data_IF_644506186978
#
_entry.id   IF_644506186978
#
_cell.length_a   1.000
_cell.length_b   1.000
_cell.length_c   1.000
_cell.angle_alpha   90.00
_cell.angle_beta   90.00
_cell.angle_gamma   90.00
#
_symmetry.space_group_name_H-M   'P 1'
#
loop_
_entity.id
_entity.type
_entity.pdbx_description
1 polymer ?
#
# COMPACT_ATOMS: atom_id res chain seq x y z
N UNK A 1 7.08 -9.92 39.76
CA UNK A 1 6.97 -10.80 39.11
C UNK A 1 7.57 -12.50 39.97
N UNK A 2 8.72 -12.77 40.53
CA UNK A 2 9.46 -13.45 41.48
C UNK A 2 9.68 -13.14 42.56
N UNK A 3 8.91 -13.33 43.82
CA UNK A 3 8.44 -12.86 44.64
C UNK A 3 9.70 -13.82 45.80
N UNK A 4 11.21 -13.25 46.52
CA UNK A 4 11.85 -13.97 46.56
C UNK A 4 11.34 -14.05 48.27
N UNK A 5 10.30 -13.25 49.05
CA UNK A 5 10.36 -13.50 50.49
C UNK A 5 8.39 -14.73 50.26
N UNK A 6 8.04 -15.27 49.18
CA UNK A 6 7.09 -16.06 49.20
C UNK A 6 7.43 -17.80 49.41
N UNK A 7 6.10 -18.03 50.05
CA UNK A 7 6.76 -19.45 50.88
C UNK A 7 6.99 -20.33 49.66
N UNK A 8 6.27 -20.31 48.64
CA UNK A 8 7.22 -20.78 47.21
C UNK A 8 8.21 -20.47 46.94
N UNK A 9 9.96 -21.86 46.81
CA UNK A 9 10.95 -21.27 46.36
C UNK A 9 11.49 -21.07 45.12
N UNK A 10 12.03 -20.06 44.76
CA UNK A 10 12.05 -19.40 43.37
C UNK A 10 12.04 -20.19 42.05
N UNK A 11 13.14 -21.37 42.82
CA UNK A 11 13.10 -22.40 41.72
C UNK A 11 11.30 -22.65 41.03
N UNK A 12 10.71 -22.92 42.02
CA UNK A 12 9.60 -23.40 41.92
C UNK A 12 8.42 -22.42 40.86
N UNK A 13 8.88 -21.38 41.62
CA UNK A 13 8.19 -19.90 40.73
C UNK A 13 8.60 -20.07 39.11
N UNK A 14 10.58 -19.85 39.25
CA UNK A 14 10.76 -20.10 37.87
C UNK A 14 9.85 -21.31 36.64
N UNK A 15 9.69 -22.22 37.31
CA UNK A 15 9.24 -23.27 37.06
C UNK A 15 8.29 -22.92 36.07
N UNK A 16 6.97 -22.57 37.32
CA UNK A 16 5.52 -22.16 36.71
C UNK A 16 5.47 -20.98 35.56
N UNK A 17 6.48 -20.28 36.21
CA UNK A 17 6.41 -18.79 34.94
C UNK A 17 7.35 -19.09 33.46
N UNK A 18 7.64 -20.59 33.62
CA UNK A 18 8.52 -20.98 32.26
C UNK A 18 9.43 -19.73 31.83
N UNK A 19 10.83 -19.23 33.25
CA UNK A 19 11.33 -18.66 33.24
C UNK A 19 12.79 -19.17 33.68
N UNK A 20 13.67 -18.91 32.97
CA UNK A 20 15.09 -19.48 33.08
C UNK A 20 15.41 -18.98 34.66
N UNK A 21 16.12 -19.84 35.61
CA UNK A 21 16.71 -19.64 36.81
C UNK A 21 17.64 -18.24 37.07
N UNK A 22 18.86 -18.18 36.04
CA UNK A 22 19.66 -17.47 35.73
C UNK A 22 18.53 -15.66 35.72
N UNK A 23 17.83 -15.42 35.22
CA UNK A 23 16.73 -14.53 34.59
C UNK A 23 16.57 -13.82 35.99
N UNK A 24 15.84 -15.00 37.29
CA UNK A 24 15.26 -14.26 38.32
C UNK A 24 16.45 -13.85 39.14
N UNK A 25 17.56 -13.86 39.18
CA UNK A 25 18.45 -13.79 39.71
C UNK A 25 19.63 -12.18 38.97
N UNK A 26 19.02 -12.05 37.79
CA UNK A 26 19.90 -10.93 37.05
C UNK A 26 19.51 -9.52 37.70
N UNK A 27 20.54 -8.95 38.26
CA UNK A 27 20.50 -7.55 38.29
C UNK A 27 21.05 -7.04 36.91
N UNK A 28 20.46 -6.17 36.15
CA UNK A 28 20.40 -5.04 35.17
C UNK A 28 21.91 -4.18 35.75
N UNK A 29 23.00 -3.84 34.63
CA UNK A 29 24.23 -3.25 35.11
C UNK A 29 23.36 -1.70 35.03
N UNK A 30 24.22 -0.88 35.88
CA UNK A 30 23.54 0.60 35.60
C UNK A 30 24.39 1.19 34.34
N UNK A 31 23.70 1.74 33.79
CA UNK A 31 24.09 2.38 32.76
C UNK A 31 25.80 3.69 32.75
N UNK A 32 26.84 3.15 32.36
CA UNK A 32 28.20 4.34 32.48
C UNK A 32 27.83 5.14 32.14
N UNK A 33 28.40 6.44 32.81
CA UNK A 33 27.93 7.76 32.63
C UNK A 33 28.57 7.98 31.06
N UNK A 34 29.29 7.78 30.57
CA UNK A 34 30.26 7.66 29.41
C UNK A 34 28.60 7.27 28.39
N UNK A 35 28.37 6.00 28.52
CA UNK A 35 26.87 5.69 27.76
C UNK A 35 25.74 6.71 27.88
N UNK A 36 25.75 7.49 29.03
CA UNK A 36 24.81 8.12 29.47
C UNK A 36 24.82 9.69 28.66
N UNK A 37 26.08 10.13 28.23
CA UNK A 37 26.35 11.18 27.62
C UNK A 37 26.22 10.64 26.12
N UNK A 38 26.45 9.71 25.70
CA UNK A 38 26.64 9.09 25.05
C UNK A 38 24.83 8.82 24.11
N UNK A 39 24.19 8.35 25.15
CA UNK A 39 22.92 8.35 24.67
C UNK A 39 21.98 9.79 24.46
N UNK A 40 22.61 10.92 25.07
CA UNK A 40 22.31 12.07 25.19
C UNK A 40 22.70 12.34 23.58
N UNK A 41 23.72 12.64 22.93
CA UNK A 41 24.13 13.20 21.87
C UNK A 41 23.47 12.57 20.72
N UNK A 42 23.09 11.00 20.86
CA UNK A 42 22.28 10.48 20.05
C UNK A 42 21.04 10.81 19.64
N UNK A 43 20.17 11.07 20.30
CA UNK A 43 19.06 11.83 21.21
C UNK A 43 19.19 12.71 20.51
N UNK A 44 19.70 13.76 20.65
CA UNK A 44 19.60 14.97 19.82
C UNK A 44 20.37 14.64 18.41
N UNK A 45 21.30 14.16 18.06
CA UNK A 45 21.11 13.46 16.37
C UNK A 45 20.10 13.71 15.66
N UNK A 46 19.81 12.19 16.44
CA UNK A 46 18.06 11.86 16.04
C UNK A 46 17.14 12.71 16.01
N UNK A 47 16.81 13.70 16.75
CA UNK A 47 15.81 14.90 16.52
C UNK A 47 16.11 15.89 15.08
N UNK A 48 17.77 15.73 14.82
CA UNK A 48 17.89 16.79 13.94
C UNK A 48 17.63 15.72 12.58
N UNK A 49 18.21 14.59 12.22
CA UNK A 49 18.43 13.66 11.31
C UNK A 49 17.65 11.97 11.87
N UNK A 50 16.31 12.40 11.89
CA UNK A 50 15.75 11.46 12.29
C UNK A 50 16.03 10.02 10.99
N UNK A 51 16.23 10.25 10.26
CA UNK A 51 16.68 9.13 8.93
C UNK A 51 18.38 8.40 9.33
N UNK A 52 19.03 9.25 10.40
CA UNK A 52 20.69 8.52 10.52
C UNK A 52 20.08 7.31 10.99
N UNK A 53 20.76 6.36 10.36
CA UNK A 53 21.37 4.84 11.26
C UNK A 53 22.32 4.99 11.97
N UNK A 54 22.84 3.80 12.35
CA UNK A 54 23.85 3.21 13.21
C UNK A 54 25.14 3.60 12.77
N UNK A 55 25.39 3.49 11.53
CA UNK A 55 25.98 3.82 10.50
C UNK A 55 26.50 5.38 10.70
N UNK A 56 25.52 5.92 10.04
CA UNK A 56 25.82 7.39 10.35
C UNK A 56 26.07 8.33 11.71
N UNK A 57 24.94 7.81 12.40
CA UNK A 57 25.52 7.89 13.69
C UNK A 57 26.63 7.96 14.54
N UNK A 58 27.22 6.64 14.23
CA UNK A 58 28.72 6.59 14.30
C UNK A 58 29.69 7.30 13.56
N UNK A 59 29.53 7.62 12.71
CA UNK A 59 30.51 8.24 11.63
C UNK A 59 30.23 9.98 12.12
N UNK A 60 29.11 10.55 12.60
CA UNK A 60 28.79 11.76 13.01
C UNK A 60 29.69 11.71 14.46
N UNK A 61 29.30 10.98 15.52
CA UNK A 61 29.70 10.68 16.83
C UNK A 61 31.62 10.71 16.67
N UNK A 62 31.52 9.98 15.18
CA UNK A 62 33.08 10.10 15.28
C UNK A 62 34.32 11.67 14.74
N UNK A 63 33.31 12.47 14.10
CA UNK A 63 33.80 13.46 13.66
C UNK A 63 33.50 14.38 14.55
N UNK A 64 32.69 14.14 16.16
CA UNK A 64 32.58 14.91 16.86
C UNK A 64 33.70 14.40 18.11
N UNK A 65 34.44 13.70 17.50
CA UNK A 65 35.82 13.27 18.24
C UNK A 65 35.62 12.01 19.44
N UNK A 66 34.38 11.59 19.47
CA UNK A 66 34.01 10.12 19.86
C UNK A 66 34.41 9.08 19.53
N UNK A 67 35.49 8.04 20.72
CA UNK A 67 35.54 6.93 19.67
C UNK A 67 34.75 5.71 20.30
N UNK A 68 33.67 5.81 19.04
CA UNK A 68 32.54 4.76 19.23
C UNK A 68 32.71 3.68 18.13
N UNK A 69 32.12 2.66 18.38
CA UNK A 69 31.97 1.48 17.36
C UNK A 69 30.45 0.98 16.85
N UNK A 70 30.48 0.65 15.67
CA UNK A 70 28.37 0.63 15.36
C UNK A 70 28.12 -0.29 16.60
N UNK A 71 28.75 -1.17 16.73
CA UNK A 71 27.86 -2.17 18.16
C UNK A 71 27.27 -1.27 19.26
N UNK A 72 28.41 -0.22 19.68
CA UNK A 72 28.12 -0.06 21.11
C UNK A 72 26.97 1.33 20.29
N UNK A 73 26.91 1.71 19.55
CA UNK A 73 25.58 3.01 19.06
C UNK A 73 24.55 2.32 19.09
N UNK A 74 24.27 1.05 17.93
CA UNK A 74 23.32 -0.41 17.95
C UNK A 74 22.77 -0.60 19.29
N UNK A 75 23.41 -0.79 20.24
CA UNK A 75 23.13 -1.06 21.48
C UNK A 75 21.86 0.10 22.30
N UNK A 76 22.92 1.00 22.06
CA UNK A 76 22.75 2.45 23.27
C UNK A 76 20.80 3.13 22.08
N UNK A 77 21.25 2.98 20.89
CA UNK A 77 19.63 2.87 20.27
C UNK A 77 18.83 2.54 20.53
N UNK A 78 18.74 0.85 20.45
CA UNK A 78 17.76 -0.01 21.00
C UNK A 78 17.52 0.09 22.52
N UNK A 79 18.80 0.78 23.37
CA UNK A 79 18.09 0.83 24.90
C UNK A 79 17.29 1.96 24.75
N UNK A 80 17.52 3.17 23.87
CA UNK A 80 16.67 3.96 23.76
C UNK A 80 15.23 4.10 23.45
N UNK A 81 15.36 2.88 22.81
CA UNK A 81 14.05 2.70 21.99
C UNK A 81 13.91 3.60 20.12
N UNK A 82 14.84 4.34 19.58
CA UNK A 82 15.57 5.02 19.09
C UNK A 82 15.81 3.88 17.42
N UNK A 83 14.64 3.86 16.42
CA UNK A 83 15.17 3.40 15.00
C UNK A 83 14.99 5.29 14.38
N UNK A 84 15.76 4.45 13.10
CA UNK A 84 15.98 5.45 11.84
C UNK A 84 14.32 5.41 11.55
N UNK A 85 14.02 6.60 10.61
CA UNK A 85 12.98 6.79 9.83
C UNK A 85 13.77 6.55 8.75
N UNK A 86 13.18 5.02 7.69
CA UNK A 86 13.23 5.12 6.63
C UNK A 86 11.85 4.05 5.86
N UNK A 87 11.79 3.92 4.51
CA UNK A 87 10.71 3.19 4.10
C UNK A 87 11.09 1.97 4.63
N UNK A 88 10.15 1.22 5.16
CA UNK A 88 10.03 0.38 5.57
C UNK A 88 9.93 -1.38 4.14
N UNK A 89 10.90 -2.35 4.39
CA UNK A 89 10.17 -3.14 3.72
C UNK A 89 8.84 -3.35 3.50
N UNK A 90 8.16 -3.72 2.71
CA UNK A 90 6.91 -3.97 2.45
C UNK A 90 6.63 -5.80 3.29
N UNK A 91 6.07 -5.40 4.72
CA UNK A 91 5.68 -6.67 5.16
C UNK A 91 4.42 -7.13 4.99
N UNK A 92 3.88 -6.85 3.82
CA UNK A 92 2.60 -7.64 3.00
C UNK A 92 3.26 -8.84 2.45
N UNK A 93 3.36 -9.71 3.45
CA UNK A 93 3.93 -10.78 2.63
C UNK A 93 3.15 -11.93 1.95
N UNK A 94 2.48 -12.35 0.75
CA UNK A 94 1.64 -13.22 0.31
C UNK A 94 1.20 -13.90 0.76
N UNK A 95 0.23 -14.29 1.11
CA UNK A 95 -0.01 -15.66 1.94
C UNK A 95 0.24 -16.85 1.11
N UNK A 96 0.79 -17.52 0.97
CA UNK A 96 1.26 -18.83 0.16
C UNK A 96 0.07 -19.85 -0.50
N UNK A 97 -1.05 -19.90 0.39
CA UNK A 97 -2.31 -20.69 0.01
C UNK A 97 -3.34 -19.78 -0.99
N UNK A 98 -2.73 -18.26 -1.45
CA UNK A 98 -3.98 -17.47 -2.40
C UNK A 98 -3.30 -18.15 -3.68
N UNK A 99 -4.45 -18.46 -4.38
CA UNK A 99 -4.35 -18.61 -6.52
C UNK A 99 -3.91 -17.36 -6.73
N UNK A 100 -2.77 -17.56 -7.63
CA UNK A 100 -2.41 -17.18 -8.55
C UNK A 100 -3.01 -17.75 -9.85
N UNK A 101 -3.69 -16.67 -10.90
CA UNK A 101 -4.20 -16.47 -11.95
C UNK A 101 -3.52 -16.50 -12.58
N UNK A 102 -3.06 -17.37 -13.48
CA UNK A 102 -2.07 -17.52 -15.42
C UNK A 102 -2.46 -15.11 -15.37
N UNK A 103 -1.63 -14.90 -16.26
CA UNK A 103 -1.51 -13.50 -17.16
C UNK A 103 -1.86 -13.93 -18.12
N UNK A 104 -2.93 -13.69 -18.61
CA UNK A 104 -3.83 -13.52 -20.01
C UNK A 104 -4.02 -12.62 -20.79
N UNK A 105 -2.85 -11.62 -21.04
CA UNK A 105 -2.78 -10.87 -21.80
C UNK A 105 -1.76 -10.15 -22.96
N UNK A 106 -0.80 -11.11 -22.52
CA UNK A 106 0.90 -11.77 -23.56
C UNK A 106 -0.24 -11.57 -24.80
N UNK A 107 0.37 -10.79 -25.94
CA UNK A 107 -0.56 -11.25 -27.45
C UNK A 107 -1.89 -10.72 -27.84
N UNK A 108 -3.05 -10.69 -26.48
CA UNK A 108 -4.14 -10.34 -26.42
C UNK A 108 -4.65 -9.12 -27.33
N UNK A 109 -4.95 -8.90 -28.52
CA UNK A 109 -5.31 -7.30 -28.95
C UNK A 109 -6.64 -6.80 -28.58
N UNK A 110 -6.49 -5.45 -27.98
CA UNK A 110 -7.61 -5.71 -27.23
C UNK A 110 -8.36 -4.15 -28.22
N UNK A 111 -9.49 -4.78 -29.12
CA UNK A 111 -10.30 -3.93 -29.61
C UNK A 111 -11.23 -3.64 -29.35
N UNK A 112 -11.78 -3.28 -28.10
CA UNK A 112 -13.17 -3.33 -27.89
C UNK A 112 -13.62 -2.64 -26.52
N UNK A 113 -14.28 -1.83 -26.24
CA UNK A 113 -14.71 -1.90 -24.74
C UNK A 113 -15.30 -3.25 -24.39
N UNK A 114 -15.15 -3.66 -22.83
CA UNK A 114 -15.49 -4.59 -21.97
C UNK A 114 -14.71 -5.76 -22.22
N UNK A 115 -13.80 -5.61 -22.96
CA UNK A 115 -13.15 -6.99 -23.18
C UNK A 115 -12.60 -6.99 -21.65
N UNK A 116 -11.61 -6.31 -21.71
CA UNK A 116 -10.56 -5.99 -20.60
C UNK A 116 -11.15 -5.23 -19.02
N UNK A 117 -10.78 -5.26 -18.26
CA UNK A 117 -10.71 -4.32 -17.25
C UNK A 117 -9.79 -4.43 -16.69
N UNK A 118 -8.99 -3.03 -15.95
CA UNK A 118 -8.02 -3.64 -14.83
C UNK A 118 -8.18 -2.85 -13.34
N UNK A 119 -7.99 -3.33 -12.60
CA UNK A 119 -7.88 -2.47 -11.46
C UNK A 119 -6.42 -2.42 -10.84
N UNK A 120 -6.58 -0.90 -9.69
CA UNK A 120 -5.08 -1.08 -8.90
C UNK A 120 -5.81 0.08 -7.41
N UNK A 121 -5.10 -0.25 -6.84
CA UNK A 121 -5.19 0.50 -5.28
C UNK A 121 -3.87 1.87 -5.41
N UNK A 122 -4.24 2.63 -5.09
CA UNK A 122 -2.91 4.02 -4.75
C UNK A 122 -3.37 4.75 -3.36
N UNK A 123 -2.23 5.38 -3.10
CA UNK A 123 -1.82 6.07 -1.84
C UNK A 123 -2.79 7.42 -2.57
N UNK A 124 -3.34 8.41 -1.88
CA UNK A 124 -3.85 10.02 -1.76
C UNK A 124 -3.36 10.55 -0.50
N UNK A 125 -2.44 11.28 -0.58
CA UNK A 125 -1.83 12.19 0.79
C UNK A 125 -2.96 13.31 0.99
N UNK A 126 -3.40 13.19 1.98
CA UNK A 126 -3.92 13.88 2.91
C UNK A 126 -3.14 15.27 4.03
N UNK A 127 -3.89 16.35 4.00
CA UNK A 127 -2.94 16.75 4.72
C UNK A 127 -2.74 16.18 6.40
N UNK A 128 -3.46 14.88 6.81
CA UNK A 128 -2.85 14.35 7.77
C UNK A 128 -3.26 12.96 6.98
N UNK A 129 -2.03 12.30 7.21
CA UNK A 129 -2.18 10.68 7.30
C UNK A 129 -2.34 10.40 5.52
N UNK A 130 -3.69 9.71 5.03
CA UNK A 130 -3.71 9.39 3.49
C UNK A 130 -5.21 8.47 3.27
N UNK A 131 -5.06 8.45 1.92
CA UNK A 131 -6.46 7.35 2.01
C UNK A 131 -6.40 6.68 0.63
N UNK A 132 -6.77 5.35 0.87
CA UNK A 132 -6.92 4.47 -0.48
C UNK A 132 -7.47 4.60 -1.54
N UNK A 133 -7.21 4.65 -2.92
CA UNK A 133 -8.16 5.49 -3.66
C UNK A 133 -8.34 3.75 -4.97
N UNK A 134 -8.84 2.96 -5.34
CA UNK A 134 -9.47 2.28 -6.20
C UNK A 134 -9.70 3.15 -7.24
N UNK A 135 -9.60 2.14 -8.45
CA UNK A 135 -10.74 2.58 -9.84
C UNK A 135 -10.25 1.29 -10.73
N UNK A 136 -11.74 1.24 -11.03
CA UNK A 136 -11.64 0.26 -12.28
C UNK A 136 -11.54 0.98 -13.67
N UNK A 137 -11.29 0.61 -14.23
CA UNK A 137 -10.78 1.16 -15.76
C UNK A 137 -11.07 -0.10 -17.15
N UNK A 138 -11.64 0.65 -17.83
CA UNK A 138 -12.02 -0.07 -19.10
C UNK A 138 -10.64 0.05 -19.89
N UNK A 139 -9.81 -1.19 -20.45
CA UNK A 139 -8.39 -1.36 -20.71
C UNK A 139 -9.06 -0.57 -22.59
N UNK A 140 -9.73 -0.87 -23.36
CA UNK A 140 -9.91 -0.15 -24.81
C UNK A 140 -10.06 1.44 -24.68
N UNK A 141 -10.85 1.81 -23.65
CA UNK A 141 -11.26 3.02 -23.90
C UNK A 141 -10.68 4.01 -22.61
N UNK A 142 -9.84 3.37 -22.12
CA UNK A 142 -9.04 4.42 -20.68
C UNK A 142 -10.40 4.47 -19.42
N UNK A 143 -11.40 4.58 -19.92
CA UNK A 143 -12.60 5.25 -19.49
C UNK A 143 -12.74 4.28 -17.69
N UNK A 144 -12.55 5.17 -16.75
CA UNK A 144 -12.95 5.05 -15.32
C UNK A 144 -14.41 4.29 -15.27
N UNK A 145 -14.52 3.25 -15.07
CA UNK A 145 -16.03 2.94 -14.59
C UNK A 145 -16.28 2.76 -13.53
N UNK A 146 -15.88 2.66 -12.49
CA UNK A 146 -15.81 3.10 -11.24
C UNK A 146 -14.68 3.16 -10.29
N UNK A 147 -15.15 3.95 -9.28
CA UNK A 147 -14.05 4.42 -8.38
C UNK A 147 -14.22 4.60 -6.68
N UNK A 148 -13.42 4.13 -5.73
CA UNK A 148 -13.63 4.13 -4.19
C UNK A 148 -12.50 4.68 -3.57
N UNK A 149 -13.08 5.74 -2.48
CA UNK A 149 -11.65 6.41 -1.45
C UNK A 149 -11.99 5.28 -0.19
N UNK A 150 -11.08 4.90 0.65
CA UNK A 150 -11.42 4.60 2.34
C UNK A 150 -10.02 5.00 2.66
N UNK A 151 -9.97 5.14 3.99
CA UNK A 151 -9.20 5.80 4.94
C UNK A 151 -8.69 4.00 5.56
N UNK A 152 -9.21 2.65 5.10
CA UNK A 152 -9.16 1.57 5.60
C UNK A 152 -9.10 0.59 4.46
N UNK A 153 -7.71 0.18 4.20
CA UNK A 153 -8.04 -1.68 2.90
C UNK A 153 -8.33 -2.16 3.81
N UNK A 154 -9.72 -2.35 3.49
CA UNK A 154 -10.49 -3.56 3.82
C UNK A 154 -11.00 -4.23 2.70
N UNK A 155 -11.44 -5.27 2.84
CA UNK A 155 -11.83 -6.24 1.78
C UNK A 155 -12.97 -5.58 0.53
N UNK A 156 -14.03 -5.16 1.06
CA UNK A 156 -15.52 -4.62 0.93
C UNK A 156 -14.98 -3.59 -0.02
N UNK A 157 -13.84 -2.34 0.51
CA UNK A 157 -14.40 -0.98 -0.26
C UNK A 157 -13.35 -1.78 -2.13
N UNK A 158 -12.73 -2.61 -2.67
CA UNK A 158 -12.36 -3.18 -3.18
C UNK A 158 -13.05 -4.11 -4.01
N UNK A 159 -14.05 -4.80 -3.28
CA UNK A 159 -15.68 -5.00 -3.95
C UNK A 159 -16.53 -4.39 -4.63
N UNK A 160 -16.73 -3.75 -3.58
CA UNK A 160 -17.96 -2.67 -4.25
C UNK A 160 -17.24 -1.70 -4.75
N UNK A 161 -15.95 -1.36 -5.43
CA UNK A 161 -16.10 -0.88 -6.66
C UNK A 161 -16.24 -1.98 -8.01
N UNK A 162 -16.23 -2.75 -7.77
CA UNK A 162 -15.75 -3.97 -8.85
C UNK A 162 -17.29 -4.31 -9.03
N UNK A 163 -18.05 -4.44 -8.20
CA UNK A 163 -19.87 -4.38 -7.87
C UNK A 163 -20.48 -3.34 -8.58
N UNK A 164 -19.71 -2.41 -8.19
CA UNK A 164 -20.38 -0.95 -8.97
C UNK A 164 -20.29 -0.93 -10.59
N UNK A 165 -19.17 -1.41 -10.82
CA UNK A 165 -19.08 -1.43 -11.98
C UNK A 165 -19.49 -2.20 -13.21
N UNK A 166 -19.69 -3.59 -12.55
CA UNK A 166 -20.21 -4.68 -13.55
C UNK A 166 -22.04 -4.25 -13.47
N UNK A 167 -22.03 -3.72 -11.96
CA UNK A 167 -24.34 -3.04 -12.42
C UNK A 167 -24.02 -2.12 -13.43
N UNK A 168 -23.22 -1.17 -13.27
CA UNK A 168 -23.45 0.08 -14.53
C UNK A 168 -22.82 0.05 -15.73
N UNK A 169 -21.94 -0.86 -15.98
CA UNK A 169 -21.09 -1.09 -17.27
C UNK A 169 -21.41 -2.89 -18.06
N UNK A 170 -22.00 -3.43 -17.14
CA UNK A 170 -22.34 -5.10 -17.37
C UNK A 170 -20.51 -5.65 -16.92
N UNK A 171 -20.72 -6.93 -17.55
CA UNK A 171 -19.31 -8.11 -17.44
C UNK A 171 -18.10 -7.97 -18.28
N UNK A 172 -17.12 -7.48 -17.97
CA UNK A 172 -16.17 -7.59 -18.93
C UNK A 172 -15.90 -9.02 -19.29
N UNK A 173 -15.20 -9.71 -20.46
CA UNK A 173 -14.04 -10.81 -20.79
C UNK A 173 -13.35 -10.87 -19.51
N UNK A 174 -12.30 -10.84 -19.59
CA UNK A 174 -11.25 -10.51 -18.70
C UNK A 174 -11.27 -9.56 -17.52
N UNK A 175 -10.64 -9.82 -16.63
CA UNK A 175 -10.30 -8.66 -15.47
C UNK A 175 -8.73 -9.14 -14.80
N UNK A 176 -8.13 -7.73 -15.15
CA UNK A 176 -6.51 -8.42 -14.70
C UNK A 176 -6.76 -7.18 -13.33
N UNK A 177 -5.54 -7.88 -12.62
CA UNK A 177 -5.26 -7.35 -11.33
C UNK A 177 -3.73 -7.41 -11.12
N UNK A 178 -2.98 -7.04 -10.30
CA UNK A 178 -1.66 -6.94 -9.57
C UNK A 178 -1.90 -8.24 -8.67
N UNK A 179 -0.77 -9.05 -7.62
CA UNK A 179 -1.19 -10.14 -6.97
C UNK A 179 -1.09 -9.28 -5.44
N UNK A 180 -2.05 -8.35 -5.45
CA UNK A 180 -1.62 -8.25 -4.28
C UNK A 180 -2.84 -8.52 -3.52
N UNK A 181 -2.72 -8.61 -2.33
CA UNK A 181 -3.14 -9.40 -0.97
C UNK A 181 -5.02 -9.05 -0.62
N UNK A 182 -5.20 -8.07 -1.42
CA UNK A 182 -6.68 -7.89 -1.68
C UNK A 182 -7.26 -7.79 -3.25
N UNK A 183 -6.79 -8.56 -3.62
CA UNK A 183 -7.23 -9.18 -4.74
C UNK A 183 -7.01 -10.57 -5.13
N UNK A 184 -6.28 -11.56 -4.31
CA UNK A 184 -5.83 -12.64 -4.39
C UNK A 184 -6.34 -13.87 -3.36
N UNK A 185 -7.62 -12.71 -2.49
CA UNK A 185 -8.22 -13.13 -1.69
C UNK A 185 -9.82 -13.85 -2.16
N UNK A 186 -9.96 -15.21 -1.51
CA UNK A 186 -11.75 -16.03 -1.96
C UNK A 186 -12.45 -15.04 -2.57
N UNK A 187 -12.72 -14.18 -1.80
CA UNK A 187 -14.20 -12.94 -1.95
C UNK A 187 -13.78 -12.62 -3.13
N UNK A 188 -12.67 -11.36 -3.78
CA UNK A 188 -12.80 -11.04 -4.70
C UNK A 188 -12.64 -11.72 -5.82
N UNK A 189 -11.88 -13.25 -6.20
CA UNK A 189 -12.01 -14.03 -6.86
C UNK A 189 -13.32 -14.87 -7.51
N UNK A 190 -14.11 -14.86 -6.51
CA UNK A 190 -15.07 -15.62 -6.41
C UNK A 190 -16.49 -14.59 -6.82
N UNK A 191 -16.05 -13.37 -6.53
CA UNK A 191 -16.89 -12.38 -7.12
C UNK A 191 -17.05 -12.31 -8.80
N UNK A 192 -15.79 -12.68 -9.05
CA UNK A 192 -15.07 -12.66 -10.68
C UNK A 192 -15.60 -13.85 -11.07
N UNK A 193 -15.80 -15.23 -10.19
CA UNK A 193 -15.96 -15.97 -11.14
C UNK A 193 -17.34 -16.53 -10.98
N UNK A 194 -17.95 -15.75 -10.46
CA UNK A 194 -19.70 -15.98 -10.15
C UNK A 194 -20.32 -15.43 -11.28
N UNK A 195 -19.92 -14.30 -11.82
CA UNK A 195 -20.21 -13.30 -13.03
C UNK A 195 -19.52 -13.80 -13.98
N UNK A 196 -18.85 -14.80 -14.37
CA UNK A 196 -17.93 -15.75 -15.65
C UNK A 196 -17.04 -15.25 -16.07
N UNK A 197 -16.15 -13.91 -14.98
CA UNK A 197 -15.31 -13.19 -15.58
C UNK A 197 -13.79 -13.73 -15.36
N UNK A 198 -13.06 -14.48 -16.81
CA UNK A 198 -11.68 -14.53 -16.73
C UNK A 198 -10.64 -13.61 -15.98
N UNK A 199 -10.10 -14.18 -14.72
CA UNK A 199 -9.04 -13.35 -14.01
C UNK A 199 -7.99 -13.54 -14.66
N UNK A 200 -7.44 -12.13 -14.79
CA UNK A 200 -5.90 -12.29 -15.33
C UNK A 200 -4.98 -11.65 -13.80
N UNK A 201 -3.78 -12.06 -13.69
CA UNK A 201 -3.02 -11.75 -12.59
C UNK A 201 -1.73 -10.91 -13.23
N UNK A 202 -1.09 -9.79 -12.98
CA UNK A 202 0.45 -9.36 -13.45
C UNK A 202 1.61 -10.38 -13.18
N UNK A 203 2.36 -10.46 -13.90
CA UNK A 203 3.75 -10.80 -13.38
C UNK A 203 4.34 -10.00 -12.04
N UNK A 204 5.17 -10.79 -11.26
CA UNK A 204 5.21 -10.39 -10.13
C UNK A 204 6.53 -9.15 -10.70
N UNK A 205 6.76 -7.94 -10.38
CA UNK A 205 7.23 -6.92 -10.71
C UNK A 205 7.66 -6.07 -12.16
N UNK A 206 6.31 -6.98 -12.83
CA UNK A 206 5.55 -6.65 -14.35
C UNK A 206 5.05 -5.32 -14.22
N UNK A 207 5.78 -4.14 -14.15
CA UNK A 207 4.43 -3.06 -14.03
C UNK A 207 3.39 -2.47 -15.41
N UNK A 208 4.50 -3.35 -16.67
CA UNK A 208 3.88 -3.01 -17.90
C UNK A 208 2.38 -3.65 -17.98
N UNK A 209 2.71 -4.90 -17.15
CA UNK A 209 1.28 -5.41 -17.09
C UNK A 209 -0.08 -4.62 -16.69
N UNK A 210 0.21 -3.59 -16.02
CA UNK A 210 -1.03 -3.48 -15.17
C UNK A 210 -0.91 -1.44 -15.91
N UNK A 211 -0.15 -1.00 -17.38
CA UNK A 211 0.19 0.20 -17.80
C UNK A 211 -0.59 1.46 -17.19
N UNK A 212 -2.04 1.11 -17.61
CA UNK A 212 -2.94 2.31 -18.09
C UNK A 212 -3.27 2.05 -16.72
N UNK A 213 -3.42 1.62 -15.62
CA UNK A 213 -3.91 1.69 -14.28
C UNK A 213 -3.05 3.11 -13.77
N UNK A 214 -1.38 2.27 -14.09
CA UNK A 214 -0.60 3.60 -13.41
C UNK A 214 -0.33 4.46 -14.05
N UNK A 215 -1.10 4.76 -15.51
CA UNK A 215 -1.10 6.01 -16.01
C UNK A 215 -1.64 6.89 -15.73
N UNK A 216 -3.36 6.50 -15.20
CA UNK A 216 -4.18 7.23 -15.03
C UNK A 216 -4.06 7.67 -13.33
N UNK A 217 -3.40 6.40 -12.27
CA UNK A 217 -2.17 6.83 -10.99
C UNK A 217 -1.76 8.50 -11.30
N UNK A 218 -0.76 8.79 -12.49
CA UNK A 218 -0.03 9.38 -12.79
C UNK A 218 -0.59 11.25 -13.03
N UNK A 219 -1.93 10.66 -13.81
CA UNK A 219 -2.87 11.77 -14.12
C UNK A 219 -3.61 12.11 -13.04
N UNK A 220 -4.35 11.54 -12.55
CA UNK A 220 -4.62 11.87 -11.17
C UNK A 220 -3.85 12.54 -9.74
N UNK A 221 -2.74 12.15 -9.88
CA UNK A 221 -1.82 12.82 -8.95
C UNK A 221 -1.43 13.88 -9.19
N UNK A 222 -0.87 14.09 -10.71
CA UNK A 222 -0.42 15.79 -10.72
C UNK A 222 -1.27 16.32 -11.48
N UNK A 223 -2.33 16.04 -12.13
CA UNK A 223 -3.73 16.96 -12.32
C UNK A 223 -3.87 17.47 -11.52
N UNK A 224 -4.48 17.00 -10.21
CA UNK A 224 -5.53 16.90 -9.32
C UNK A 224 -4.75 16.87 -7.88
N UNK A 225 -3.73 15.68 -7.35
CA UNK A 225 -4.26 15.34 -6.02
C UNK A 225 -2.41 16.61 -5.21
N UNK A 226 -1.35 16.59 -6.11
CA UNK A 226 -0.10 17.37 -5.88
C UNK A 226 -0.41 18.79 -6.31
N UNK A 227 -1.69 19.42 -6.86
CA UNK A 227 -2.01 20.52 -6.99
C UNK A 227 -3.18 21.70 -5.96
N UNK A 228 -3.61 20.10 -4.94
CA UNK A 228 -4.78 20.64 -4.07
C UNK A 228 -4.41 19.57 -2.61
N UNK A 229 -4.55 20.34 -1.56
CA UNK A 229 -4.91 20.10 -0.64
C UNK A 229 -6.31 19.60 -0.04
N UNK A 230 -6.10 18.06 0.79
CA UNK A 230 -7.56 17.60 0.73
C UNK A 230 -7.50 17.90 2.42
N UNK A 231 -8.57 18.41 2.99
CA UNK A 231 -8.75 19.04 4.12
C UNK A 231 -9.49 17.35 5.38
N UNK A 232 -10.51 17.04 4.37
CA UNK A 232 -11.23 15.35 4.62
C UNK A 232 -11.45 14.66 3.49
N UNK A 233 -11.49 13.39 3.97
CA UNK A 233 -11.63 12.50 3.04
C UNK A 233 -13.22 12.74 2.12
N UNK A 234 -14.36 13.54 2.33
CA UNK A 234 -15.25 14.19 2.20
C UNK A 234 -14.81 14.96 0.72
N UNK A 235 -13.75 16.10 1.46
CA UNK A 235 -13.65 16.87 -0.12
C UNK A 235 -12.36 15.87 -0.76
N UNK A 236 -11.59 15.20 -0.30
CA UNK A 236 -11.24 14.34 -1.36
C UNK A 236 -12.32 14.08 -2.27
N UNK A 237 -13.10 13.08 -1.56
CA UNK A 237 -13.82 12.35 -2.76
C UNK A 237 -14.95 13.31 -3.75
N UNK A 238 -15.13 14.38 -3.09
CA UNK A 238 -16.02 15.12 -3.82
C UNK A 238 -14.82 16.21 -5.55
N UNK A 239 -13.65 16.29 -4.41
CA UNK A 239 -12.81 16.88 -5.67
C UNK A 239 -11.98 15.73 -6.62
N UNK A 240 -11.72 14.52 -6.11
CA UNK A 240 -11.59 13.44 -7.06
C UNK A 240 -12.76 13.39 -7.86
N UNK A 241 -13.90 12.88 -7.61
CA UNK A 241 -15.13 12.96 -8.17
C UNK A 241 -15.04 14.30 -9.74
N UNK A 242 -14.90 15.34 -8.96
CA UNK A 242 -15.36 15.78 -10.26
C UNK A 242 -14.27 15.89 -11.44
N UNK A 243 -12.56 15.63 -11.05
CA UNK A 243 -11.87 15.47 -11.95
C UNK A 243 -11.89 14.01 -12.58
N UNK A 244 -12.14 12.84 -11.87
CA UNK A 244 -12.33 11.64 -12.66
C UNK A 244 -14.49 11.98 -13.80
N UNK A 245 -14.63 12.59 -13.11
CA UNK A 245 -15.70 13.07 -13.82
C UNK A 245 -15.13 13.44 -15.69
N UNK A 246 -14.25 14.93 -15.25
CA UNK A 246 -13.52 14.87 -16.08
C UNK A 246 -12.71 14.50 -17.14
N UNK A 247 -12.02 13.66 -16.46
CA UNK A 247 -11.01 12.84 -17.02
C UNK A 247 -12.07 11.67 -17.94
N UNK A 248 -12.95 11.50 -17.90
CA UNK A 248 -13.60 10.92 -18.62
C UNK A 248 -14.52 11.46 -19.95
N UNK A 249 -14.98 12.08 -19.58
CA UNK A 249 -15.58 13.14 -20.38
C UNK A 249 -15.42 13.94 -21.24
N UNK A 250 -13.99 15.30 -20.86
CA UNK A 250 -13.62 16.35 -21.59
C UNK A 250 -11.95 16.08 -21.45
N UNK A 251 -11.10 15.12 -20.97
CA UNK A 251 -10.43 15.01 -20.97
C UNK A 251 -9.40 14.56 -22.30
N UNK A 252 -8.39 15.06 -23.12
CA UNK A 252 -8.23 14.54 -24.25
C UNK A 252 -6.82 13.67 -23.98
N UNK A 253 -7.13 12.68 -24.64
CA UNK A 253 -5.91 11.43 -24.74
C UNK A 253 -5.23 11.11 -26.37
N UNK A 254 -3.96 11.38 -26.30
CA UNK A 254 -2.92 11.43 -27.17
C UNK A 254 -3.32 9.85 -27.51
N UNK A 255 -3.34 9.32 -26.69
CA UNK A 255 -3.05 7.58 -27.39
C UNK A 255 -4.63 7.21 -27.66
N UNK A 256 -5.43 7.76 -27.69
CA UNK A 256 -7.29 8.24 -28.02
C UNK A 256 -7.24 9.06 -29.19
N UNK A 257 -5.91 9.34 -29.89
CA UNK A 257 -6.35 10.09 -31.12
C UNK A 257 -6.95 11.96 -30.63
N UNK A 258 -6.79 11.85 -29.32
CA UNK A 258 -7.64 13.32 -29.01
C UNK A 258 -8.54 13.14 -28.37
N UNK A 259 -9.53 12.13 -28.71
CA UNK A 259 -10.67 11.87 -28.19
C UNK A 259 -10.44 11.62 -26.65
N UNK A 260 -11.81 11.70 -26.06
CA UNK A 260 -12.37 11.39 -24.28
C UNK A 260 -12.52 9.62 -24.47
N UNK A 261 -11.81 9.24 -22.99
CA UNK A 261 -12.21 7.94 -22.95
C UNK A 261 -14.19 7.63 -22.88
N UNK A 262 -15.29 8.24 -22.78
CA UNK A 262 -16.26 8.19 -22.85
C UNK A 262 -16.97 8.06 -24.07
N UNK A 263 -16.02 9.21 -25.22
CA UNK A 263 -16.28 8.90 -27.13
C UNK A 263 -15.75 7.57 -26.96
N UNK A 264 -14.84 7.19 -27.11
CA UNK A 264 -14.42 5.70 -27.21
C UNK A 264 -14.80 4.46 -26.77
N UNK A 265 -15.54 5.02 -25.48
CA UNK A 265 -16.64 3.83 -24.78
C UNK A 265 -17.81 3.65 -25.45
N UNK A 266 -18.48 4.56 -25.27
CA UNK A 266 -19.68 4.27 -26.15
C UNK A 266 -19.81 4.13 -27.62
N UNK A 267 -18.57 4.84 -28.29
CA UNK A 267 -18.52 4.61 -29.74
C UNK A 267 -17.89 2.80 -30.24
N UNK A 268 -17.79 2.26 -29.21
CA UNK A 268 -17.20 1.14 -28.95
C UNK A 268 -18.40 -0.18 -29.12
N UNK A 269 -19.48 0.43 -28.37
CA UNK A 269 -20.41 -0.30 -28.06
C UNK A 269 -21.14 -0.93 -29.13
N UNK A 270 -21.91 -2.23 -28.99
CA UNK A 270 -23.17 -2.44 -29.83
C UNK A 270 -23.76 -2.07 -29.95
N UNK A 271 -24.50 -1.32 -31.06
CA UNK A 271 -25.45 -0.80 -30.79
C UNK A 271 -26.84 -0.94 -30.40
N UNK A 272 -27.36 -2.61 -30.16
CA UNK A 272 -28.32 -3.06 -29.32
C UNK A 272 -28.45 -2.20 -27.82
N UNK A 273 -26.96 -2.02 -27.30
CA UNK A 273 -27.22 -1.79 -25.70
C UNK A 273 -26.63 -0.20 -25.66
N UNK A 274 -27.01 0.35 -26.70
CA UNK A 274 -27.49 2.10 -26.49
C UNK A 274 -28.78 2.76 -26.10
N UNK A 275 -29.63 1.66 -26.70
CA UNK A 275 -31.34 1.79 -26.76
C UNK A 275 -32.00 1.61 -25.44
N UNK A 276 -31.41 0.92 -24.68
CA UNK A 276 -31.78 0.71 -23.18
C UNK A 276 -30.96 1.24 -22.16
#
# INVERSE_FOLDING_TARGET
>A
MIDRTHDLPVVRQCQLLDLARSTAYYTPEPISPEDLVLMRRIDELHLEHPFAGRRMLRDMLKLEGHRIGRKRVSRLMNKMGIEALYPKPNLSRRHEAHPIYRYLLRDLKIDRPNQLWATDVTYIPMRRGFVYLIAVIDWYSRKVLSWRLSNTMTKDFCLDAVRDAILRYGQPEIFNTDQGSQFTRHEFTQLLKDNAIRISMDGKGCWRDNVFVERLWKSVKYEEVYLKAYDSVSDAQAKLGVYLNFFNTRRPHQSLDGKTPDTIYYAGLPQERIAA
#
